data_IF_005635348446
#
_entry.id   IF_005635348446
#
_cell.length_a   1.000
_cell.length_b   1.000
_cell.length_c   1.000
_cell.angle_alpha   90.00
_cell.angle_beta   90.00
_cell.angle_gamma   90.00
#
_symmetry.space_group_name_H-M   'P 1'
#
loop_
_entity.id
_entity.type
_entity.pdbx_description
1 polymer ?
#
# COMPACT_ATOMS: atom_id res chain seq x y z
N UNK A 1 21.96 -17.60 0.77
CA UNK A 1 22.55 -18.37 -0.35
C UNK A 1 22.00 -19.54 -1.93
N UNK A 2 21.08 -19.53 -1.56
CA UNK A 2 19.81 -20.36 -2.46
C UNK A 2 19.22 -19.25 -3.57
N UNK A 3 19.89 -18.12 -3.54
CA UNK A 3 18.55 -16.67 -4.59
C UNK A 3 19.81 -17.17 -5.62
N UNK A 4 21.25 -17.01 -5.41
CA UNK A 4 22.35 -17.15 -6.57
C UNK A 4 22.32 -18.13 -7.62
N UNK A 5 21.79 -19.30 -7.10
CA UNK A 5 21.53 -20.68 -8.05
C UNK A 5 20.53 -20.86 -9.10
N UNK A 6 18.92 -19.64 -7.96
CA UNK A 6 17.93 -19.34 -9.36
C UNK A 6 18.41 -18.93 -10.66
N UNK A 7 18.67 -17.91 -9.99
CA UNK A 7 19.25 -16.83 -11.15
C UNK A 7 20.68 -17.07 -12.51
N UNK A 8 20.98 -18.31 -11.76
CA UNK A 8 22.37 -18.65 -13.11
C UNK A 8 21.59 -19.81 -13.99
N UNK A 9 20.58 -20.44 -13.18
CA UNK A 9 19.57 -21.04 -14.07
C UNK A 9 18.66 -20.26 -14.88
N UNK A 10 17.87 -19.05 -14.72
CA UNK A 10 17.37 -18.59 -15.57
C UNK A 10 17.91 -17.81 -16.74
N UNK A 11 19.31 -17.24 -16.13
CA UNK A 11 20.59 -16.70 -17.39
C UNK A 11 20.83 -17.88 -17.93
N UNK A 12 21.22 -19.13 -17.94
CA UNK A 12 21.79 -20.62 -18.40
C UNK A 12 20.55 -21.02 -19.39
N UNK A 13 19.43 -20.82 -19.14
CA UNK A 13 18.50 -21.50 -20.17
C UNK A 13 17.83 -20.29 -21.27
N UNK A 14 18.59 -18.69 -20.82
CA UNK A 14 17.95 -18.04 -21.71
C UNK A 14 19.22 -18.10 -22.68
N UNK A 15 20.76 -18.28 -21.80
CA UNK A 15 21.95 -18.71 -23.16
C UNK A 15 21.64 -19.47 -23.97
N UNK A 16 20.76 -20.46 -23.68
CA UNK A 16 20.49 -21.46 -24.09
C UNK A 16 19.91 -21.15 -25.28
N UNK A 17 18.47 -20.73 -24.77
CA UNK A 17 17.08 -20.50 -25.98
C UNK A 17 18.16 -19.11 -26.98
N UNK A 18 18.70 -18.51 -26.62
CA UNK A 18 19.43 -17.59 -27.34
C UNK A 18 20.52 -17.89 -28.53
N UNK A 19 21.87 -19.25 -27.65
CA UNK A 19 22.63 -19.88 -28.50
C UNK A 19 22.06 -20.59 -29.54
N UNK A 20 20.31 -21.14 -29.24
CA UNK A 20 19.66 -21.81 -30.16
C UNK A 20 18.84 -21.12 -31.43
N UNK A 21 18.81 -20.10 -31.02
CA UNK A 21 18.28 -19.08 -31.95
C UNK A 21 18.99 -18.41 -33.14
N UNK A 22 20.98 -18.47 -32.27
CA UNK A 22 21.94 -18.16 -33.05
C UNK A 22 22.33 -18.96 -33.98
N UNK A 23 22.10 -20.55 -33.48
CA UNK A 23 22.17 -21.61 -34.76
C UNK A 23 20.92 -21.99 -35.59
N UNK A 24 20.04 -21.79 -35.23
CA UNK A 24 18.93 -21.20 -36.06
C UNK A 24 18.85 -20.71 -37.82
N UNK A 25 19.85 -19.16 -37.18
CA UNK A 25 19.80 -18.30 -37.58
C UNK A 25 21.47 -18.70 -38.82
N UNK A 26 22.24 -19.47 -38.06
CA UNK A 26 23.46 -19.44 -38.90
C UNK A 26 23.11 -20.63 -40.24
N UNK A 27 22.14 -21.76 -39.62
CA UNK A 27 21.69 -22.32 -40.68
C UNK A 27 20.71 -22.00 -42.03
N UNK A 28 20.75 -20.73 -41.95
CA UNK A 28 19.53 -19.75 -42.62
C UNK A 28 20.12 -19.23 -43.87
N UNK A 29 21.93 -18.75 -43.08
CA UNK A 29 22.69 -17.75 -44.33
C UNK A 29 22.63 -16.41 -44.01
N UNK A 30 21.62 -15.77 -43.22
CA UNK A 30 21.05 -14.52 -42.40
C UNK A 30 21.09 -14.37 -41.16
N UNK A 31 22.10 -14.29 -40.28
CA UNK A 31 22.41 -14.41 -39.19
C UNK A 31 22.07 -12.80 -38.54
N UNK A 32 21.76 -12.00 -39.22
CA UNK A 32 21.28 -10.47 -39.03
C UNK A 32 20.08 -10.70 -39.00
N UNK A 33 19.19 -11.43 -39.57
CA UNK A 33 18.39 -10.99 -39.03
C UNK A 33 17.54 -12.48 -37.90
N UNK A 34 18.79 -12.73 -37.60
CA UNK A 34 18.76 -14.28 -36.58
C UNK A 34 18.64 -13.62 -35.14
N UNK A 35 19.85 -12.43 -35.12
CA UNK A 35 20.19 -12.21 -34.05
C UNK A 35 19.03 -10.60 -33.83
N UNK A 36 18.30 -10.30 -34.54
CA UNK A 36 17.19 -9.15 -34.46
C UNK A 36 16.08 -9.83 -34.16
N UNK A 37 15.97 -11.02 -34.75
CA UNK A 37 14.53 -11.80 -34.16
C UNK A 37 14.27 -12.21 -32.61
N UNK A 38 15.55 -12.68 -32.21
CA UNK A 38 16.11 -13.61 -30.70
C UNK A 38 15.82 -11.93 -29.91
N UNK A 39 16.85 -10.89 -29.81
CA UNK A 39 16.52 -9.51 -29.24
C UNK A 39 14.93 -8.87 -28.98
N UNK A 40 14.44 -9.00 -30.40
CA UNK A 40 13.24 -8.69 -30.16
C UNK A 40 11.76 -9.64 -29.51
N UNK A 41 12.34 -10.99 -29.44
CA UNK A 41 11.48 -11.77 -28.62
C UNK A 41 11.75 -11.84 -26.96
N UNK A 42 12.95 -11.70 -27.26
CA UNK A 42 13.51 -11.51 -25.26
C UNK A 42 12.71 -10.13 -25.08
N UNK A 43 13.13 -9.30 -26.03
CA UNK A 43 12.75 -7.81 -25.39
C UNK A 43 11.15 -8.27 -25.14
N UNK A 44 10.24 -8.71 -26.05
CA UNK A 44 8.63 -8.73 -25.57
C UNK A 44 8.62 -9.38 -24.64
N UNK A 45 9.39 -10.54 -24.41
CA UNK A 45 9.72 -10.84 -23.32
C UNK A 45 9.48 -10.23 -21.72
N UNK A 46 10.25 -9.32 -22.19
CA UNK A 46 10.70 -8.73 -20.24
C UNK A 46 9.50 -7.39 -20.16
N UNK A 47 8.78 -7.21 -21.57
CA UNK A 47 7.71 -6.37 -21.63
C UNK A 47 7.11 -6.63 -20.92
N UNK A 48 6.08 -7.92 -21.26
CA UNK A 48 5.24 -8.69 -21.05
C UNK A 48 5.89 -9.11 -19.22
N UNK A 49 6.64 -9.41 -18.77
CA UNK A 49 6.52 -9.29 -17.21
C UNK A 49 6.35 -8.52 -16.73
N UNK A 50 7.15 -6.92 -17.23
CA UNK A 50 6.19 -5.38 -16.88
C UNK A 50 4.93 -5.38 -16.89
N UNK A 51 4.53 -5.45 -17.78
CA UNK A 51 3.02 -5.41 -17.48
C UNK A 51 2.10 -6.11 -16.70
N UNK A 52 2.56 -7.57 -16.68
CA UNK A 52 2.25 -8.05 -15.75
C UNK A 52 2.79 -7.71 -14.15
N UNK A 53 3.59 -7.32 -14.35
CA UNK A 53 4.30 -6.36 -12.60
C UNK A 53 2.98 -5.15 -12.48
N UNK A 54 3.05 -4.26 -13.43
CA UNK A 54 2.50 -3.53 -13.44
C UNK A 54 0.63 -3.29 -13.13
N UNK A 55 0.38 -4.52 -13.94
CA UNK A 55 -1.15 -4.88 -13.40
C UNK A 55 -1.70 -5.50 -12.35
N UNK A 56 -0.36 -6.15 -11.78
CA UNK A 56 -0.80 -6.67 -9.92
C UNK A 56 -0.23 -5.23 -9.09
N UNK A 57 0.52 -4.56 -9.28
CA UNK A 57 0.80 -3.70 -8.54
C UNK A 57 -0.58 -2.47 -8.86
N UNK A 58 -1.28 -2.22 -9.53
CA UNK A 58 -2.54 -1.38 -9.77
C UNK A 58 -3.45 -2.36 -8.77
N UNK A 59 -3.66 -3.71 -9.18
CA UNK A 59 -4.57 -4.84 -8.35
C UNK A 59 -4.61 -4.72 -7.13
N UNK A 60 -5.32 -4.65 -6.26
CA UNK A 60 -5.90 -4.92 -4.69
C UNK A 60 -5.04 -6.27 -4.27
N UNK A 61 -5.04 -7.04 -4.97
CA UNK A 61 -4.38 -8.16 -5.21
C UNK A 61 -2.98 -8.30 -4.12
N UNK A 62 -3.11 -9.47 -2.89
CA UNK A 62 -2.51 -9.56 -1.77
C UNK A 62 -0.86 -10.46 -1.96
N UNK A 63 -0.92 -11.07 -2.57
CA UNK A 63 -0.34 -12.14 -3.55
C UNK A 63 0.54 -11.72 -3.98
N UNK A 64 1.77 -11.52 -4.42
CA UNK A 64 2.45 -11.43 -5.85
C UNK A 64 2.68 -12.40 -6.82
N UNK A 65 2.45 -12.40 -8.06
CA UNK A 65 2.31 -13.69 -8.73
C UNK A 65 3.31 -14.50 -8.56
N UNK A 66 3.27 -15.75 -8.50
CA UNK A 66 4.37 -16.79 -8.80
C UNK A 66 4.81 -16.01 -9.92
N UNK A 67 6.56 -15.69 -9.66
CA UNK A 67 7.33 -15.45 -10.74
C UNK A 67 8.61 -16.44 -10.51
N UNK A 68 9.13 -16.93 -11.46
CA UNK A 68 10.70 -18.04 -11.42
C UNK A 68 11.82 -16.51 -12.14
N UNK A 69 12.85 -16.89 -11.42
CA UNK A 69 13.93 -16.28 -11.85
C UNK A 69 14.25 -15.00 -11.38
N UNK A 70 14.52 -14.12 -12.39
CA UNK A 70 15.50 -13.09 -11.50
C UNK A 70 14.37 -12.11 -10.71
N UNK A 71 12.76 -12.33 -11.61
CA UNK A 71 12.46 -11.34 -10.93
C UNK A 71 11.37 -11.78 -9.74
N UNK A 72 11.57 -12.63 -9.43
CA UNK A 72 10.60 -13.42 -8.19
C UNK A 72 11.72 -12.53 -6.59
N UNK A 73 13.05 -11.87 -6.87
CA UNK A 73 13.09 -11.16 -5.49
C UNK A 73 12.72 -9.76 -5.61
N UNK A 74 12.68 -9.04 -6.89
CA UNK A 74 11.66 -8.17 -6.47
C UNK A 74 10.38 -8.21 -6.37
N UNK A 75 9.49 -8.86 -6.84
CA UNK A 75 8.72 -9.63 -6.32
C UNK A 75 8.08 -9.70 -4.83
N UNK A 76 9.34 -10.30 -4.23
CA UNK A 76 9.25 -10.62 -2.97
C UNK A 76 9.43 -9.23 -2.19
N UNK A 77 10.31 -8.46 -2.30
CA UNK A 77 10.98 -7.28 -1.95
C UNK A 77 9.25 -6.47 -1.77
N UNK A 78 8.80 -6.35 -2.75
CA UNK A 78 7.54 -5.66 -2.69
C UNK A 78 6.45 -5.69 -1.83
N UNK A 79 6.43 -7.53 -2.40
CA UNK A 79 5.45 -7.92 -1.00
C UNK A 79 5.30 -7.76 0.02
N UNK A 80 6.81 -7.76 0.60
CA UNK A 80 6.71 -7.29 2.22
C UNK A 80 6.89 -6.07 2.43
N UNK A 81 7.59 -4.96 1.44
CA UNK A 81 6.90 -3.37 1.79
C UNK A 81 5.41 -3.51 1.95
N UNK A 82 4.98 -3.61 1.14
CA UNK A 82 3.49 -3.60 1.43
C UNK A 82 3.11 -4.58 2.48
N UNK A 83 3.37 -5.91 3.30
CA UNK A 83 2.73 -6.17 4.22
C UNK A 83 3.22 -5.53 5.54
N UNK A 84 4.37 -4.67 5.58
CA UNK A 84 4.88 -3.88 6.41
C UNK A 84 4.49 -2.64 6.54
N UNK A 85 3.72 -2.07 5.71
CA UNK A 85 2.86 -0.89 5.73
C UNK A 85 1.37 -1.49 6.13
N UNK A 86 0.92 -2.16 5.90
CA UNK A 86 0.01 -2.51 6.18
C UNK A 86 -0.29 -2.87 7.63
N UNK A 87 0.80 -3.00 8.23
CA UNK A 87 1.27 -3.31 10.15
C UNK A 87 1.24 -2.35 10.68
N UNK A 88 2.25 -1.22 9.75
CA UNK A 88 1.99 -0.25 10.52
C UNK A 88 1.03 0.93 10.52
N UNK A 89 0.06 0.75 9.44
CA UNK A 89 -0.94 1.48 9.06
C UNK A 89 -2.08 0.72 10.56
N UNK A 90 -2.76 -0.53 10.52
CA UNK A 90 -3.15 -1.29 11.26
C UNK A 90 -2.73 -1.10 12.97
N UNK A 91 -1.68 -0.79 13.68
CA UNK A 91 -0.95 -0.43 14.47
C UNK A 91 -1.08 1.61 15.29
N UNK A 92 -1.45 1.65 13.94
CA UNK A 92 -1.85 3.54 13.97
C UNK A 92 -3.16 3.31 14.52
N UNK A 93 -3.98 2.32 13.82
CA UNK A 93 -5.58 2.56 13.83
C UNK A 93 -6.01 1.96 15.42
N UNK A 94 -5.33 1.11 15.60
CA UNK A 94 -5.95 0.33 16.84
C UNK A 94 -4.77 1.25 18.44
N UNK A 95 -3.67 1.80 18.27
CA UNK A 95 -3.63 2.89 18.77
C UNK A 95 -4.39 3.95 18.98
N UNK A 96 -5.06 4.81 17.93
CA UNK A 96 -6.38 5.68 17.60
C UNK A 96 -7.16 5.60 18.31
N UNK A 97 -7.82 4.21 18.34
CA UNK A 97 -9.11 3.53 18.86
C UNK A 97 -9.21 3.62 20.34
N UNK A 98 -7.75 2.97 21.11
CA UNK A 98 -7.28 2.69 22.48
C UNK A 98 -7.24 4.42 22.63
N UNK A 99 -6.91 4.95 22.32
CA UNK A 99 -7.03 6.47 23.08
C UNK A 99 -8.39 7.52 22.81
N UNK A 100 -9.18 7.27 21.70
CA UNK A 100 -10.46 7.51 21.53
C UNK A 100 -11.10 6.53 23.17
N UNK A 101 -11.04 5.53 22.98
CA UNK A 101 -11.41 4.30 24.62
C UNK A 101 -11.00 5.50 25.97
N UNK A 102 -10.05 4.98 26.35
CA UNK A 102 -9.57 6.32 26.98
C UNK A 102 -9.98 7.79 27.47
N UNK A 103 -10.27 8.16 26.65
CA UNK A 103 -10.90 9.83 26.10
C UNK A 103 -12.54 9.36 26.78
N UNK A 104 -12.95 8.73 25.98
CA UNK A 104 -14.06 8.61 26.37
C UNK A 104 -14.52 7.92 28.37
N UNK A 105 -13.60 7.35 28.41
CA UNK A 105 -13.64 6.49 30.54
C UNK A 105 -13.12 8.06 31.03
N UNK A 106 -12.11 8.93 30.24
CA UNK A 106 -12.43 10.22 31.34
C UNK A 106 -13.74 10.83 31.92
N UNK A 107 -13.50 10.98 33.17
CA UNK A 107 -14.56 11.45 33.87
C UNK A 107 -14.94 13.11 33.32
N UNK A 108 -14.26 13.61 33.01
CA UNK A 108 -14.06 15.16 32.11
C UNK A 108 -14.43 15.33 31.25
N UNK A 109 -14.93 16.40 30.96
CA UNK A 109 -15.52 16.40 29.62
C UNK A 109 -15.16 17.33 28.58
N UNK A 110 -14.60 16.45 27.23
CA UNK A 110 -13.75 16.80 26.47
C UNK A 110 -14.37 17.77 25.55
N UNK A 111 -14.32 18.78 24.95
CA UNK A 111 -15.21 19.84 23.91
C UNK A 111 -13.76 20.23 22.65
N UNK A 112 -13.94 19.18 21.32
CA UNK A 112 -13.16 19.80 20.59
C UNK A 112 -13.51 21.00 19.95
N UNK A 113 -12.88 22.64 19.65
CA UNK A 113 -13.60 23.55 19.16
C UNK A 113 -12.73 23.45 17.68
N UNK A 114 -13.03 24.32 17.18
CA UNK A 114 -12.16 24.92 15.71
C UNK A 114 -11.79 26.55 15.98
N UNK A 115 -10.97 26.74 15.13
CA UNK A 115 -10.13 28.48 15.35
C UNK A 115 -11.09 29.52 15.65
N UNK A 116 -12.90 29.59 15.23
CA UNK A 116 -13.54 30.49 15.37
C UNK A 116 -14.34 29.91 16.98
N UNK A 117 -14.02 29.10 17.69
CA UNK A 117 -15.01 28.94 18.96
C UNK A 117 -15.72 27.56 18.70
N UNK A 118 -16.23 27.32 17.52
CA UNK A 118 -17.44 26.52 17.15
C UNK A 118 -17.08 24.93 17.43
N UNK A 119 -18.01 24.13 17.88
CA UNK A 119 -17.93 22.74 18.61
C UNK A 119 -17.99 21.76 17.29
N UNK A 120 -16.66 21.36 17.07
CA UNK A 120 -16.84 20.23 16.40
C UNK A 120 -17.12 19.06 16.71
N UNK A 121 -16.67 18.45 17.68
CA UNK A 121 -17.65 17.33 18.82
C UNK A 121 -16.87 17.26 20.40
N UNK A 122 -17.65 16.47 20.74
CA UNK A 122 -17.64 16.55 22.64
C UNK A 122 -17.78 15.48 22.85
N UNK A 123 -17.40 14.41 23.74
CA UNK A 123 -17.55 12.86 24.56
C UNK A 123 -18.73 13.02 25.28
N UNK A 124 -19.22 11.79 25.83
CA UNK A 124 -20.33 11.73 26.34
C UNK A 124 -20.14 11.98 27.83
N UNK A 125 -18.84 12.19 28.42
CA UNK A 125 -18.95 13.16 29.59
C UNK A 125 -19.27 14.65 29.91
N UNK A 126 -18.70 14.81 28.47
CA UNK A 126 -19.25 16.88 28.66
C UNK A 126 -20.84 17.21 28.41
N UNK A 127 -21.35 15.88 27.02
CA UNK A 127 -22.75 15.75 27.19
C UNK A 127 -23.14 15.36 28.64
N UNK A 128 -23.05 15.61 29.63
CA UNK A 128 -23.27 14.79 30.56
C UNK A 128 -23.27 16.00 32.13
N UNK A 129 -21.87 16.43 31.68
CA UNK A 129 -21.55 17.51 32.59
C UNK A 129 -21.85 19.18 32.35
N UNK A 130 -22.04 19.23 31.42
CA UNK A 130 -22.43 20.45 30.28
C UNK A 130 -23.79 20.54 29.85
N UNK A 131 -24.59 19.63 29.58
CA UNK A 131 -26.12 19.42 29.48
C UNK A 131 -26.13 19.16 27.82
N UNK A 132 -24.72 19.08 27.10
CA UNK A 132 -24.74 19.42 25.69
C UNK A 132 -25.44 18.12 24.39
N UNK A 133 -26.14 18.79 23.87
CA UNK A 133 -27.14 18.06 22.98
C UNK A 133 -26.38 17.48 21.56
N UNK A 134 -26.37 16.39 21.05
CA UNK A 134 -25.95 15.88 19.96
C UNK A 134 -27.01 15.90 19.47
N UNK A 135 -27.55 16.47 17.76
CA UNK A 135 -26.46 16.47 17.28
C UNK A 135 -26.66 18.09 16.88
N UNK A 136 -27.87 18.99 17.86
CA UNK A 136 -28.21 20.47 18.05
C UNK A 136 -26.87 21.21 18.48
N UNK A 137 -25.90 20.81 19.34
CA UNK A 137 -25.07 21.74 19.74
C UNK A 137 -23.41 21.65 19.03
N UNK A 138 -23.57 20.74 17.79
CA UNK A 138 -22.32 20.95 17.49
C UNK A 138 -22.72 21.92 15.92
N UNK A 139 -21.52 22.21 15.63
CA UNK A 139 -21.42 23.30 14.66
C UNK A 139 -21.83 24.80 15.20
N UNK A 140 -22.28 25.26 16.59
CA UNK A 140 -22.11 26.15 17.38
C UNK A 140 -21.50 26.18 18.08
N UNK A 141 -21.46 27.88 17.98
CA UNK A 141 -20.12 28.83 19.31
C UNK A 141 -20.13 28.14 20.65
N UNK A 142 -19.00 27.90 21.18
CA UNK A 142 -18.96 27.31 22.39
C UNK A 142 -19.82 28.28 23.47
N UNK A 143 -19.41 29.90 23.27
CA UNK A 143 -19.94 30.63 24.18
C UNK A 143 -21.23 30.71 24.18
N UNK A 144 -22.22 29.99 23.46
CA UNK A 144 -23.81 30.18 23.32
C UNK A 144 -24.41 28.64 24.25
N UNK A 145 -23.38 28.20 25.01
CA UNK A 145 -23.57 27.46 26.44
C UNK A 145 -23.64 28.45 27.80
N UNK A 146 -23.35 29.42 27.36
CA UNK A 146 -22.98 30.22 28.90
C UNK A 146 -24.57 30.79 28.94
N UNK A 147 -25.58 29.97 28.86
CA UNK A 147 -26.60 30.71 29.00
C UNK A 147 -26.99 30.84 30.95
N UNK A 148 -26.59 32.08 31.44
CA UNK A 148 -27.24 32.45 32.64
C UNK A 148 -26.48 31.73 34.02
N UNK A 149 -25.51 32.91 34.67
CA UNK A 149 -25.12 32.53 35.89
C UNK A 149 -26.40 32.70 37.00
N UNK A 150 -26.76 31.86 37.52
CA UNK A 150 -27.87 31.72 38.66
C UNK A 150 -26.92 32.07 39.74
N UNK A 151 -27.23 33.70 39.97
CA UNK A 151 -27.08 34.30 41.06
C UNK A 151 -28.64 34.65 41.76
#
# INVERSE_FOLDING_TARGET
MTHFRAAERSIALLLVLAGLGVLVGWLLGQAGFGMAGGLLLWSALQLRQLLRLQRWLASRRMHAPESEGAWQPIFDSLERRRKADRRRRRRLLEALEAFRDAARALPDGIIAIDDTDTIHWFNKSAKRLLGLRYPTDVGNHLTHLVRSPRF
#
